data_IF_676372059317
#
_entry.id   IF_676372059317
#
_cell.length_a   1.000
_cell.length_b   1.000
_cell.length_c   1.000
_cell.angle_alpha   90.00
_cell.angle_beta   90.00
_cell.angle_gamma   90.00
#
_symmetry.space_group_name_H-M   'P 1'
#
loop_
_entity.id
_entity.type
_entity.pdbx_description
1 polymer ?
#
# COMPACT_ATOMS: atom_id res chain seq x y z
N UNK A 1 6.25 2.12 -5.86
CA UNK A 1 6.34 0.62 -4.69
C UNK A 1 6.32 1.53 -3.69
N UNK A 2 5.20 1.54 -2.90
CA UNK A 2 5.58 2.23 -0.95
C UNK A 2 5.61 1.25 0.47
N UNK A 3 6.45 1.57 0.70
CA UNK A 3 6.87 0.24 1.93
C UNK A 3 6.46 0.91 3.25
N UNK A 4 5.67 1.37 4.36
CA UNK A 4 5.71 1.59 5.47
C UNK A 4 5.14 1.09 6.58
N UNK A 5 5.25 1.32 7.66
CA UNK A 5 5.08 0.82 9.24
C UNK A 5 3.73 1.21 9.48
N UNK A 6 2.98 2.57 8.63
CA UNK A 6 1.37 2.56 9.15
C UNK A 6 1.27 3.85 8.61
N UNK A 7 0.87 4.63 7.80
CA UNK A 7 1.00 5.96 7.89
C UNK A 7 -0.23 6.38 8.26
N UNK A 8 0.08 7.61 9.04
CA UNK A 8 -1.16 8.45 10.01
C UNK A 8 -2.17 9.03 8.95
N UNK A 9 -2.08 9.15 7.44
CA UNK A 9 -3.10 9.54 6.70
C UNK A 9 -3.06 8.98 5.64
N UNK A 10 -4.34 8.99 4.44
CA UNK A 10 -4.63 8.56 3.01
C UNK A 10 -3.71 9.39 2.13
N UNK A 11 -3.01 9.23 1.28
CA UNK A 11 -2.58 9.75 0.31
C UNK A 11 -3.28 9.99 -0.77
N UNK A 12 -4.62 10.08 -0.90
CA UNK A 12 -5.44 9.95 -1.75
C UNK A 12 -5.48 10.92 -2.70
N UNK A 13 -5.93 12.46 -2.09
CA UNK A 13 -5.66 13.44 -2.81
C UNK A 13 -4.38 13.63 -3.84
N UNK A 14 -3.14 13.02 -3.54
CA UNK A 14 -1.86 13.28 -4.44
C UNK A 14 -1.91 12.46 -5.48
N UNK A 15 -2.73 11.23 -4.89
CA UNK A 15 -3.24 9.77 -6.45
C UNK A 15 -3.70 10.73 -7.14
N UNK A 16 -4.67 11.26 -7.05
CA UNK A 16 -5.95 11.74 -7.63
C UNK A 16 -5.30 12.50 -8.76
N UNK A 17 -4.65 13.97 -8.03
CA UNK A 17 -3.79 14.92 -8.72
C UNK A 17 -3.20 14.72 -9.91
N UNK A 18 -2.26 13.25 -8.97
CA UNK A 18 -1.14 13.00 -10.77
C UNK A 18 -1.15 11.87 -11.46
N UNK A 19 -2.55 10.92 -10.70
CA UNK A 19 -2.47 9.93 -11.41
C UNK A 19 -3.96 9.58 -12.43
N UNK A 20 -4.86 10.30 -11.60
CA UNK A 20 -6.23 9.94 -12.63
C UNK A 20 -5.95 11.00 -13.18
N UNK A 21 -7.02 10.76 -14.70
CA UNK A 21 -7.86 9.55 -15.32
C UNK A 21 -7.29 8.52 -15.38
N UNK A 22 -6.05 8.97 -16.17
CA UNK A 22 -5.41 7.57 -17.15
C UNK A 22 -4.74 6.52 -16.45
N UNK A 23 -4.64 6.64 -14.92
CA UNK A 23 -4.13 6.21 -14.29
C UNK A 23 -2.40 5.34 -14.93
N UNK A 24 -1.67 5.58 -15.30
CA UNK A 24 -0.61 5.52 -15.86
C UNK A 24 0.31 4.38 -15.39
N UNK A 25 0.27 5.08 -13.92
CA UNK A 25 1.03 4.78 -12.41
C UNK A 25 0.29 4.02 -11.90
N UNK A 26 1.19 2.33 -11.25
CA UNK A 26 0.98 1.29 -10.91
C UNK A 26 1.26 1.60 -9.00
N UNK A 27 0.64 1.52 -7.99
CA UNK A 27 0.96 2.00 -6.94
C UNK A 27 0.90 0.13 -6.31
N UNK A 28 1.98 -0.07 -5.87
CA UNK A 28 2.05 -1.81 -4.42
C UNK A 28 2.39 -1.04 -3.14
N UNK A 29 1.90 -1.47 -2.17
CA UNK A 29 1.59 -0.75 -0.90
C UNK A 29 2.14 -1.82 -0.02
N UNK A 30 3.23 -1.70 0.52
CA UNK A 30 3.85 -2.95 1.52
C UNK A 30 3.68 -2.82 2.84
N UNK A 31 3.11 -2.93 4.09
CA UNK A 31 3.26 -3.04 5.51
C UNK A 31 3.43 -3.55 6.22
N UNK A 32 4.80 -3.14 6.32
CA UNK A 32 5.56 -3.52 7.74
C UNK A 32 5.44 -3.66 9.15
N UNK A 33 5.06 -5.07 9.57
CA UNK A 33 5.11 -4.99 11.27
C UNK A 33 3.30 -5.39 11.17
N UNK A 34 2.79 -5.30 12.92
CA UNK A 34 1.29 -5.55 12.82
C UNK A 34 0.72 -5.04 13.43
N UNK A 35 0.91 -3.47 13.19
CA UNK A 35 0.34 -2.44 13.79
C UNK A 35 -1.53 -1.96 12.74
N UNK A 36 -2.27 -2.55 13.21
CA UNK A 36 -3.77 -2.60 13.20
C UNK A 36 -4.38 -1.31 12.45
N UNK A 37 -3.98 -0.15 12.68
CA UNK A 37 -3.97 1.08 12.57
C UNK A 37 -3.70 1.85 11.62
N UNK A 38 -2.89 1.29 11.47
CA UNK A 38 -1.91 1.55 9.90
C UNK A 38 -2.80 0.76 8.67
N UNK A 39 -2.54 -0.19 9.17
CA UNK A 39 -3.37 -1.32 8.01
C UNK A 39 -4.15 -1.20 7.69
N UNK A 40 -5.52 -0.71 8.27
CA UNK A 40 -6.47 -0.26 7.70
C UNK A 40 -6.40 0.49 6.43
N UNK A 41 -5.82 1.60 7.05
CA UNK A 41 -5.84 2.98 6.14
C UNK A 41 -4.92 2.71 5.16
N UNK A 42 -3.83 2.16 4.95
CA UNK A 42 -3.31 1.04 3.79
C UNK A 42 -4.21 0.60 2.58
N UNK A 43 -4.86 -0.32 3.46
CA UNK A 43 -5.45 -1.08 2.96
C UNK A 43 -6.94 -0.35 2.30
N UNK A 44 -7.46 0.72 2.60
CA UNK A 44 -8.58 1.56 2.08
C UNK A 44 -7.71 2.20 0.98
N UNK A 45 -6.53 2.37 1.05
CA UNK A 45 -6.30 3.24 -0.16
C UNK A 45 -5.72 2.67 -1.42
N UNK A 46 -4.96 1.04 -1.21
CA UNK A 46 -4.86 0.48 -1.40
C UNK A 46 -6.09 -0.32 -2.56
N UNK A 47 -7.59 -0.53 -1.92
CA UNK A 47 -8.89 -0.48 -2.41
C UNK A 47 -9.55 0.36 -3.27
N UNK A 48 -9.32 1.61 -2.56
CA UNK A 48 -10.47 2.58 -3.66
C UNK A 48 -9.30 3.60 -4.81
N UNK A 49 -8.04 2.43 -5.11
CA UNK A 49 -7.27 2.92 -6.46
C UNK A 49 -7.34 1.21 -6.85
N UNK A 50 -7.97 1.57 -8.00
CA UNK A 50 -8.03 0.65 -9.22
C UNK A 50 -7.26 -0.42 -9.56
N UNK A 51 -5.89 -0.07 -8.87
CA UNK A 51 -4.77 -0.71 -9.17
C UNK A 51 -4.21 -0.88 -7.91
N UNK A 52 -4.61 -1.19 -6.95
CA UNK A 52 -3.55 -1.52 -5.35
C UNK A 52 -3.68 -2.57 -5.01
N UNK A 53 -2.70 -2.86 -4.93
CA UNK A 53 -1.83 -4.54 -4.07
C UNK A 53 -1.40 -3.81 -2.90
N UNK A 54 -2.17 -4.72 -2.36
CA UNK A 54 -1.62 -4.49 -0.59
C UNK A 54 -1.10 -5.60 0.15
N UNK A 55 0.19 -5.83 0.87
CA UNK A 55 0.59 -6.89 1.53
C UNK A 55 0.99 -6.52 2.28
N UNK A 56 0.78 -6.71 3.50
CA UNK A 56 1.08 -7.27 5.13
C UNK A 56 2.43 -8.08 5.28
N UNK A 57 3.66 -7.62 5.98
CA UNK A 57 4.96 -8.18 5.81
C UNK A 57 5.10 -8.21 7.42
N UNK A 58 4.65 -9.35 8.50
CA UNK A 58 4.75 -9.35 9.91
C UNK A 58 6.09 -9.85 10.08
N UNK A 59 6.97 -11.04 9.49
CA UNK A 59 8.64 -11.34 9.76
C UNK A 59 9.13 -11.29 8.17
N UNK A 60 10.48 -11.18 9.12
CA UNK A 60 11.74 -10.66 7.82
C UNK A 60 11.27 -12.29 7.22
N UNK A 61 11.34 -13.33 7.35
CA UNK A 61 11.20 -14.76 6.68
C UNK A 61 10.24 -14.91 5.73
N UNK A 62 9.04 -14.15 5.74
CA UNK A 62 7.70 -14.47 4.72
C UNK A 62 8.09 -12.94 3.62
N UNK A 63 9.30 -11.87 4.00
CA UNK A 63 9.38 -11.02 3.16
C UNK A 63 9.75 -11.47 1.75
N UNK A 64 10.59 -12.33 1.30
CA UNK A 64 11.08 -12.75 -0.07
C UNK A 64 9.84 -13.73 -0.19
N UNK A 65 8.84 -14.32 0.00
CA UNK A 65 7.41 -15.14 -0.60
C UNK A 65 7.13 -14.15 -0.62
N UNK A 66 6.50 -12.92 0.31
CA UNK A 66 5.37 -12.15 -0.52
C UNK A 66 5.68 -10.76 -1.24
N UNK A 67 7.19 -10.50 -1.71
CA UNK A 67 7.93 -9.98 -2.29
C UNK A 67 7.79 -10.04 -3.56
N UNK A 68 9.01 -11.63 -4.03
CA UNK A 68 9.41 -11.77 -4.95
C UNK A 68 8.92 -12.85 -5.49
N UNK A 69 8.08 -13.81 -5.14
CA UNK A 69 7.53 -15.24 -5.48
C UNK A 69 5.88 -14.90 -5.66
#
# INVERSE_FOLDING_TARGET
MLITDGPSDTFMDVIKHYNHPHMPVRIFTYLIGTDKSGGKTVYRMACENKVGFFVQIINAEEARKKVVE
#
